data_IF_835813052200
#
_entry.id   IF_835813052200
#
_cell.length_a   1.000
_cell.length_b   1.000
_cell.length_c   1.000
_cell.angle_alpha   90.00
_cell.angle_beta   90.00
_cell.angle_gamma   90.00
#
_symmetry.space_group_name_H-M   'P 1'
#
loop_
_entity.id
_entity.type
_entity.pdbx_description
1 polymer ?
#
# COMPACT_ATOMS: atom_id res chain seq x y z
N UNK A 1 -37.44 16.83 -23.93
CA UNK A 1 -35.87 17.13 -23.99
C UNK A 1 -35.40 17.40 -22.28
N UNK A 2 -34.14 16.80 -21.96
CA UNK A 2 -33.41 17.88 -20.42
C UNK A 2 -33.05 18.95 -20.59
N UNK A 3 -33.82 19.63 -19.52
CA UNK A 3 -33.65 20.85 -19.27
C UNK A 3 -32.56 21.49 -19.22
N UNK A 4 -31.29 22.19 -19.71
CA UNK A 4 -30.67 23.13 -19.30
C UNK A 4 -29.97 23.85 -18.58
N UNK A 5 -29.91 24.31 -17.51
CA UNK A 5 -30.24 25.79 -16.56
C UNK A 5 -29.30 27.11 -17.34
N UNK A 6 -27.96 26.41 -17.86
CA UNK A 6 -26.88 27.37 -18.10
C UNK A 6 -27.40 27.71 -19.35
N UNK A 7 -28.03 27.07 -20.14
CA UNK A 7 -28.42 27.04 -21.62
C UNK A 7 -27.46 26.69 -22.56
N UNK A 8 -26.83 27.34 -23.89
CA UNK A 8 -25.90 27.18 -24.75
C UNK A 8 -25.10 27.95 -24.72
N UNK A 9 -23.94 27.92 -25.42
CA UNK A 9 -23.13 28.52 -25.37
C UNK A 9 -23.04 30.07 -25.42
N UNK A 10 -23.75 30.62 -26.16
CA UNK A 10 -24.53 32.38 -26.51
C UNK A 10 -25.19 32.70 -25.48
N UNK A 11 -25.94 31.87 -24.71
CA UNK A 11 -26.21 32.07 -23.25
C UNK A 11 -25.41 32.09 -22.37
N UNK A 12 -24.73 31.17 -21.88
CA UNK A 12 -23.39 31.01 -21.37
C UNK A 12 -22.77 31.96 -21.13
N UNK A 13 -22.33 32.95 -22.60
CA UNK A 13 -21.26 34.23 -23.12
C UNK A 13 -22.14 34.76 -22.26
N UNK A 14 -23.50 35.25 -22.35
CA UNK A 14 -24.09 36.77 -22.28
C UNK A 14 -24.40 36.76 -20.52
N UNK A 15 -24.46 35.45 -20.10
CA UNK A 15 -24.77 35.41 -18.95
C UNK A 15 -23.21 36.01 -18.05
N UNK A 16 -22.09 35.18 -18.54
CA UNK A 16 -20.56 35.74 -18.12
C UNK A 16 -20.47 37.71 -18.23
N UNK A 17 -20.89 37.81 -19.59
CA UNK A 17 -20.58 39.58 -20.12
C UNK A 17 -21.32 40.20 -18.96
N UNK A 18 -22.75 39.82 -18.39
CA UNK A 18 -24.07 40.77 -17.46
C UNK A 18 -23.16 40.44 -16.32
N UNK A 19 -22.24 39.01 -15.94
CA UNK A 19 -21.56 39.48 -14.64
C UNK A 19 -20.00 40.18 -14.62
N UNK A 20 -20.08 40.90 -15.76
CA UNK A 20 -18.76 41.74 -15.66
C UNK A 20 -17.35 40.54 -15.64
N UNK A 21 -17.52 39.53 -15.87
CA UNK A 21 -16.16 38.42 -16.09
C UNK A 21 -15.57 39.08 -17.53
N UNK A 22 -14.00 39.10 -17.58
CA UNK A 22 -13.41 39.54 -18.19
C UNK A 22 -13.01 38.40 -19.37
N UNK A 23 -12.59 37.27 -18.85
CA UNK A 23 -11.83 35.90 -18.85
C UNK A 23 -12.14 34.85 -18.53
N UNK A 24 -12.66 33.78 -19.46
CA UNK A 24 -13.07 32.35 -18.26
C UNK A 24 -11.30 31.66 -18.35
N UNK A 25 -11.38 31.14 -17.13
CA UNK A 25 -10.35 30.60 -16.65
C UNK A 25 -9.88 29.13 -17.46
N UNK A 26 -8.51 29.05 -18.42
CA UNK A 26 -8.34 28.03 -19.82
C UNK A 26 -7.98 26.84 -19.19
N UNK A 27 -8.30 26.39 -17.87
CA UNK A 27 -8.21 24.78 -17.95
C UNK A 27 -10.22 24.73 -17.63
N UNK A 28 -11.09 25.78 -17.58
CA UNK A 28 -12.80 25.22 -18.37
C UNK A 28 -12.49 25.01 -19.36
N UNK A 29 -12.11 25.64 -20.12
CA UNK A 29 -12.10 25.66 -21.94
C UNK A 29 -11.19 24.62 -22.26
N UNK A 30 -10.23 24.05 -21.70
CA UNK A 30 -9.75 23.21 -22.09
C UNK A 30 -10.27 22.00 -21.72
N UNK A 31 -11.32 21.79 -20.57
CA UNK A 31 -12.58 20.76 -20.58
C UNK A 31 -12.95 20.73 -21.26
N UNK A 32 -13.89 22.06 -21.55
CA UNK A 32 -15.18 21.87 -22.57
C UNK A 32 -14.20 21.32 -23.88
N UNK A 33 -13.36 22.02 -23.86
CA UNK A 33 -13.19 21.11 -25.33
C UNK A 33 -12.66 19.59 -25.20
N UNK A 34 -12.12 19.40 -24.84
CA UNK A 34 -11.66 17.34 -24.21
C UNK A 34 -13.14 16.80 -24.55
N UNK A 35 -14.06 17.51 -23.67
CA UNK A 35 -15.34 16.51 -23.27
C UNK A 35 -16.20 17.06 -24.75
N UNK A 36 -15.92 17.98 -25.51
CA UNK A 36 -16.64 17.51 -27.09
C UNK A 36 -15.80 17.14 -27.79
N UNK A 37 -14.75 17.10 -27.80
CA UNK A 37 -13.88 16.57 -28.77
C UNK A 37 -13.89 14.50 -28.22
N UNK A 38 -14.28 14.33 -27.05
CA UNK A 38 -14.59 12.92 -27.26
C UNK A 38 -16.43 12.76 -27.62
N UNK A 39 -17.31 14.07 -27.13
CA UNK A 39 -18.33 13.74 -27.89
C UNK A 39 -18.45 13.27 -29.07
N UNK A 40 -17.65 14.38 -30.14
CA UNK A 40 -17.90 14.56 -31.86
C UNK A 40 -17.03 13.19 -31.71
N UNK A 41 -16.15 12.30 -31.03
CA UNK A 41 -15.57 11.37 -31.86
C UNK A 41 -16.12 10.25 -31.39
N UNK A 42 -17.27 9.69 -30.40
CA UNK A 42 -18.21 8.88 -30.22
C UNK A 42 -19.63 9.21 -30.98
N UNK A 43 -19.78 10.36 -31.47
CA UNK A 43 -20.78 10.08 -33.06
C UNK A 43 -20.52 10.03 -33.81
N UNK A 44 -21.28 8.99 -34.47
CA UNK A 44 -20.82 8.79 -36.09
C UNK A 44 -21.37 9.63 -37.05
N UNK A 45 -22.50 9.94 -36.70
CA UNK A 45 -23.54 10.97 -37.70
C UNK A 45 -23.12 12.23 -36.78
N UNK A 46 -23.33 14.05 -37.21
CA UNK A 46 -23.04 14.90 -36.42
C UNK A 46 -23.38 15.97 -37.87
N UNK A 47 -24.40 16.33 -37.59
CA UNK A 47 -24.75 17.58 -38.95
C UNK A 47 -23.60 18.76 -39.28
N UNK A 48 -24.12 19.37 -38.56
CA UNK A 48 -23.94 20.79 -38.23
C UNK A 48 -23.38 21.51 -36.10
N UNK A 49 -22.09 21.87 -36.44
CA UNK A 49 -21.53 22.30 -34.62
C UNK A 49 -21.76 23.83 -34.92
N UNK A 50 -22.54 24.20 -34.14
CA UNK A 50 -22.51 25.76 -33.33
C UNK A 50 -22.30 25.89 -32.29
N UNK A 51 -21.88 27.33 -31.87
CA UNK A 51 -22.42 27.50 -30.04
C UNK A 51 -23.80 27.32 -29.87
N UNK A 52 -24.72 27.46 -30.79
CA UNK A 52 -26.42 27.44 -30.21
C UNK A 52 -26.90 25.71 -30.00
N UNK A 53 -25.70 24.61 -30.62
CA UNK A 53 -26.21 23.79 -30.57
C UNK A 53 -25.26 22.50 -29.31
N UNK A 54 -24.89 23.41 -28.62
CA UNK A 54 -23.71 22.94 -27.47
C UNK A 54 -24.61 23.44 -26.19
N UNK A 55 -24.75 22.93 -25.46
CA UNK A 55 -25.43 23.33 -23.70
C UNK A 55 -24.47 22.84 -22.89
N UNK A 56 -24.54 23.93 -21.81
CA UNK A 56 -23.89 23.23 -20.85
C UNK A 56 -24.93 22.60 -19.36
N UNK A 57 -24.65 21.46 -18.86
CA UNK A 57 -25.00 21.27 -17.49
C UNK A 57 -25.05 22.07 -16.27
N UNK A 58 -25.30 22.00 -15.13
CA UNK A 58 -24.90 22.96 -13.93
C UNK A 58 -23.78 22.38 -12.98
N UNK A 59 -22.82 21.45 -13.99
CA UNK A 59 -22.11 21.33 -13.57
C UNK A 59 -20.65 21.83 -14.69
N UNK A 60 -21.22 22.49 -15.88
CA UNK A 60 -20.29 22.59 -16.96
C UNK A 60 -20.00 21.26 -18.08
N UNK A 61 -20.64 20.46 -18.05
CA UNK A 61 -20.49 19.45 -18.61
C UNK A 61 -21.13 19.60 -19.84
N UNK A 62 -20.06 19.33 -21.29
CA UNK A 62 -20.55 19.57 -22.46
C UNK A 62 -21.79 18.69 -22.93
N UNK A 63 -22.86 18.90 -23.41
CA UNK A 63 -23.92 18.54 -24.06
C UNK A 63 -24.44 18.82 -25.63
N UNK A 64 -24.23 17.58 -26.54
CA UNK A 64 -24.65 18.56 -28.16
C UNK A 64 -26.17 17.98 -28.08
N UNK A 65 -26.78 19.23 -28.49
CA UNK A 65 -28.18 19.31 -28.95
C UNK A 65 -28.47 19.76 -30.35
N UNK A 66 -28.70 18.66 -30.98
CA UNK A 66 -29.16 18.80 -32.83
C UNK A 66 -29.13 17.57 -33.38
N UNK A 67 -29.73 16.50 -32.81
CA UNK A 67 -29.49 15.03 -33.68
C UNK A 67 -30.99 15.19 -34.91
N UNK A 68 -31.13 16.59 -35.08
CA UNK A 68 -31.77 16.44 -35.95
C UNK A 68 -31.74 15.58 -37.50
N UNK A 69 -32.59 14.13 -37.20
CA UNK A 69 -32.80 13.40 -38.06
C UNK A 69 -33.00 13.28 -39.89
N UNK A 70 -32.32 14.54 -39.92
CA UNK A 70 -32.73 14.79 -41.57
C UNK A 70 -32.00 13.69 -42.39
N UNK A 71 -32.22 12.47 -42.57
CA UNK A 71 -32.68 11.52 -43.18
C UNK A 71 -31.86 11.68 -44.66
N UNK A 72 -32.16 12.93 -45.46
CA UNK A 72 -31.56 13.76 -46.83
C UNK A 72 -30.63 14.09 -46.60
N UNK A 73 -29.66 15.37 -45.78
CA UNK A 73 -29.24 15.73 -45.99
C UNK A 73 -27.50 14.89 -46.39
N UNK A 74 -26.85 15.75 -47.27
CA UNK A 74 -25.77 15.47 -47.64
C UNK A 74 -24.55 15.28 -46.15
N UNK A 75 -24.28 14.05 -45.77
CA UNK A 75 -23.02 14.20 -44.43
C UNK A 75 -22.17 15.55 -44.73
N UNK A 76 -22.41 16.53 -44.17
CA UNK A 76 -21.32 17.15 -43.38
C UNK A 76 -20.59 17.14 -42.34
N UNK A 77 -18.71 16.87 -43.06
CA UNK A 77 -18.10 16.53 -41.79
C UNK A 77 -17.82 18.06 -41.14
N UNK A 78 -18.04 17.14 -39.87
CA UNK A 78 -17.37 18.59 -39.27
C UNK A 78 -16.12 19.05 -39.41
N UNK A 79 -15.33 20.28 -39.34
CA UNK A 79 -13.99 20.52 -39.61
C UNK A 79 -13.19 21.21 -38.61
N UNK A 80 -12.41 20.82 -37.83
CA UNK A 80 -11.42 21.15 -37.67
C UNK A 80 -11.77 22.76 -36.82
N UNK A 81 -11.65 23.57 -38.04
CA UNK A 81 -11.72 24.97 -37.70
C UNK A 81 -13.19 25.64 -36.74
N UNK A 82 -14.37 24.79 -37.08
CA UNK A 82 -15.35 24.75 -36.71
C UNK A 82 -15.50 25.10 -35.05
N UNK A 83 -14.33 24.27 -34.22
CA UNK A 83 -14.23 24.15 -32.84
C UNK A 83 -13.42 25.50 -32.23
N UNK A 84 -12.33 25.48 -33.13
CA UNK A 84 -11.29 26.36 -32.93
C UNK A 84 -11.99 27.89 -32.82
N UNK A 85 -13.30 28.29 -34.03
CA UNK A 85 -14.11 29.10 -33.81
C UNK A 85 -14.89 29.43 -32.86
N UNK A 86 -15.23 27.80 -32.16
CA UNK A 86 -16.05 28.05 -30.75
C UNK A 86 -15.52 28.42 -30.07
N UNK A 87 -14.38 27.83 -29.64
CA UNK A 87 -13.25 28.06 -28.35
C UNK A 87 -12.87 29.50 -28.35
N UNK A 88 -12.78 30.21 -29.54
CA UNK A 88 -12.48 31.85 -29.98
C UNK A 88 -13.57 32.62 -29.48
N UNK A 89 -15.06 31.93 -29.55
CA UNK A 89 -16.48 32.80 -29.10
C UNK A 89 -15.83 32.48 -27.27
N UNK A 90 -15.46 31.52 -26.59
CA UNK A 90 -15.13 31.28 -25.53
C UNK A 90 -14.18 31.91 -25.06
N UNK A 91 -13.33 32.18 -25.85
CA UNK A 91 -11.74 32.88 -24.98
C UNK A 91 -12.09 34.47 -25.01
N UNK A 92 -12.67 35.05 -26.10
CA UNK A 92 -13.00 36.81 -26.19
C UNK A 92 -14.35 36.77 -25.55
N UNK A 93 -15.13 36.04 -25.18
CA UNK A 93 -16.64 35.70 -25.02
C UNK A 93 -17.28 36.83 -26.21
N UNK A 94 -16.99 36.45 -27.33
CA UNK A 94 -17.99 37.16 -28.12
C UNK A 94 -18.55 36.41 -29.13
N UNK A 95 -19.82 36.74 -29.29
CA UNK A 95 -20.79 35.98 -30.10
C UNK A 95 -20.44 35.76 -31.55
N UNK A 96 -19.73 36.89 -31.79
CA UNK A 96 -19.82 37.32 -33.49
C UNK A 96 -18.78 36.07 -33.84
N UNK A 97 -18.66 35.59 -35.04
CA UNK A 97 -18.25 34.84 -35.67
C UNK A 97 -16.75 35.57 -35.86
N UNK A 98 -15.85 36.03 -35.33
CA UNK A 98 -14.54 36.77 -35.53
C UNK A 98 -13.17 35.42 -36.54
N UNK A 99 -13.11 35.59 -37.72
CA UNK A 99 -12.41 34.71 -37.86
C UNK A 99 -10.38 35.04 -37.37
N UNK A 100 -10.21 36.36 -37.97
CA UNK A 100 -8.80 36.05 -38.03
C UNK A 100 -8.04 37.49 -37.09
N UNK A 101 -8.48 38.54 -36.61
CA UNK A 101 -7.87 39.55 -35.98
C UNK A 101 -7.53 39.34 -34.59
N UNK A 102 -8.42 38.78 -34.09
CA UNK A 102 -8.28 38.89 -32.30
C UNK A 102 -7.63 37.82 -31.35
N UNK A 103 -6.67 36.97 -31.57
CA UNK A 103 -5.98 36.04 -31.44
C UNK A 103 -5.08 36.51 -30.53
N UNK A 104 -4.23 37.55 -31.10
CA UNK A 104 -3.18 37.63 -31.29
C UNK A 104 -2.88 38.75 -29.68
N UNK A 105 -3.82 39.13 -28.93
CA UNK A 105 -3.43 40.17 -27.83
C UNK A 105 -3.85 39.73 -26.43
N UNK A 106 -4.05 38.28 -26.21
CA UNK A 106 -4.73 37.83 -24.98
C UNK A 106 -3.48 37.63 -24.06
N UNK A 107 -3.09 38.28 -23.58
CA UNK A 107 -2.23 38.01 -22.22
C UNK A 107 -2.50 37.26 -20.78
N UNK A 108 -3.79 36.24 -21.40
CA UNK A 108 -4.74 36.23 -20.30
C UNK A 108 -4.88 34.39 -20.26
N UNK A 109 -4.38 33.46 -21.52
CA UNK A 109 -4.12 32.21 -21.86
C UNK A 109 -2.48 32.12 -22.23
N UNK A 110 -1.81 31.22 -21.65
CA UNK A 110 -0.79 30.28 -22.08
C UNK A 110 -0.47 30.52 -23.58
N UNK A 111 0.76 30.48 -24.17
CA UNK A 111 1.06 30.92 -25.29
C UNK A 111 0.86 29.29 -26.28
N UNK A 112 1.27 28.36 -25.52
CA UNK A 112 0.97 26.98 -26.06
C UNK A 112 -1.18 26.60 -26.11
N UNK A 113 -1.63 27.21 -25.60
CA UNK A 113 -2.95 27.04 -25.60
C UNK A 113 -3.34 27.74 -26.82
N UNK A 114 -2.88 29.33 -27.03
CA UNK A 114 -2.96 29.79 -28.10
C UNK A 114 -2.63 29.03 -29.62
N UNK A 115 -1.11 28.97 -29.74
CA UNK A 115 -0.94 27.96 -31.44
C UNK A 115 -1.89 26.79 -30.70
N UNK A 116 -2.24 26.06 -29.87
CA UNK A 116 -3.23 25.05 -30.59
C UNK A 116 -4.88 25.21 -30.96
N UNK A 117 -5.22 26.73 -30.36
CA UNK A 117 -6.10 27.11 -30.89
C UNK A 117 -5.67 28.16 -32.76
N UNK A 118 -4.96 27.99 -32.98
CA UNK A 118 -4.18 28.49 -34.23
C UNK A 118 -4.21 27.28 -35.02
N UNK A 119 -3.73 26.39 -34.63
CA UNK A 119 -3.54 25.02 -35.48
C UNK A 119 -5.05 24.44 -35.79
N UNK A 120 -5.89 24.48 -34.88
CA UNK A 120 -7.44 24.02 -34.92
C UNK A 120 -8.05 24.93 -36.42
N UNK A 121 -7.71 26.33 -35.89
CA UNK A 121 -8.58 27.01 -37.49
C UNK A 121 -7.75 27.23 -38.25
N UNK A 122 -6.37 26.67 -38.47
CA UNK A 122 -5.90 26.44 -39.94
C UNK A 122 -6.05 25.19 -40.41
N UNK A 123 -6.80 24.24 -39.62
CA UNK A 123 -7.04 22.97 -39.70
C UNK A 123 -7.94 22.85 -40.42
N UNK A 124 -8.52 22.86 -42.08
CA UNK A 124 -9.78 22.31 -42.94
C UNK A 124 -10.17 20.96 -42.52
N UNK A 125 -9.65 20.00 -42.23
CA UNK A 125 -9.75 18.36 -42.40
C UNK A 125 -10.87 17.95 -40.81
N UNK A 126 -11.23 16.68 -41.73
CA UNK A 126 -12.03 16.29 -41.01
C UNK A 126 -11.77 15.95 -39.42
N UNK A 127 -12.66 16.82 -38.29
CA UNK A 127 -12.70 15.95 -36.33
C UNK A 127 -11.50 14.67 -36.19
N UNK A 128 -12.37 13.90 -36.99
CA UNK A 128 -12.38 12.85 -36.67
C UNK A 128 -10.61 12.02 -36.98
N UNK A 129 -10.13 12.72 -37.91
CA UNK A 129 -8.59 12.35 -38.31
C UNK A 129 -8.06 13.01 -37.39
N UNK A 130 -8.32 14.19 -36.75
CA UNK A 130 -7.63 15.03 -35.64
C UNK A 130 -7.65 15.12 -34.10
N UNK A 131 -8.76 14.93 -34.42
CA UNK A 131 -9.33 14.18 -32.66
C UNK A 131 -8.37 13.59 -31.75
N UNK A 132 -7.88 12.13 -32.66
CA UNK A 132 -6.80 11.81 -31.47
C UNK A 132 -5.57 12.83 -31.35
N UNK A 133 -5.11 13.04 -32.56
CA UNK A 133 -4.01 13.79 -32.04
C UNK A 133 -3.47 14.97 -31.06
N UNK A 134 -5.32 15.70 -31.12
CA UNK A 134 -5.79 16.47 -30.00
C UNK A 134 -5.79 16.00 -28.51
N UNK A 135 -6.41 14.88 -28.51
CA UNK A 135 -6.58 14.64 -27.19
C UNK A 135 -5.35 13.60 -26.47
N UNK A 136 -4.25 13.92 -27.30
CA UNK A 136 -2.96 13.40 -27.03
C UNK A 136 -1.87 14.63 -26.94
N UNK A 137 -2.06 16.10 -27.24
CA UNK A 137 -1.37 16.72 -27.05
C UNK A 137 -1.12 17.03 -25.99
N UNK A 138 -0.19 18.08 -25.11
CA UNK A 138 0.32 17.90 -24.05
C UNK A 138 -0.75 19.09 -23.19
N UNK A 139 -0.52 19.82 -23.59
CA UNK A 139 -2.03 20.84 -23.38
C UNK A 139 -2.94 20.37 -22.32
N UNK A 140 -3.99 19.42 -23.43
CA UNK A 140 -4.95 18.28 -22.82
C UNK A 140 -4.71 17.50 -21.91
N UNK A 141 -3.61 17.05 -21.79
CA UNK A 141 -2.83 15.57 -21.00
C UNK A 141 -2.34 16.32 -19.40
N UNK A 142 -2.05 17.42 -19.69
CA UNK A 142 -1.68 18.04 -18.17
C UNK A 142 -2.50 19.20 -17.36
N UNK A 143 -4.06 19.22 -18.27
CA UNK A 143 -4.84 19.76 -17.65
C UNK A 143 -5.99 18.76 -17.01
N UNK A 144 -6.23 17.62 -18.06
CA UNK A 144 -7.36 16.84 -18.07
C UNK A 144 -6.94 16.00 -16.53
N UNK A 145 -5.64 15.72 -16.63
CA UNK A 145 -5.16 15.03 -15.06
C UNK A 145 -5.02 15.83 -14.02
N UNK A 146 -5.18 17.08 -13.94
CA UNK A 146 -5.69 18.27 -13.09
C UNK A 146 -7.44 18.17 -12.43
N UNK A 147 -8.08 18.29 -13.88
CA UNK A 147 -9.86 18.14 -13.72
C UNK A 147 -9.78 16.79 -13.50
N UNK A 148 -10.32 16.37 -12.16
CA UNK A 148 -10.57 14.92 -11.70
C UNK A 148 -11.45 14.60 -12.71
N UNK A 149 -11.30 13.23 -13.09
CA UNK A 149 -11.44 12.70 -14.24
C UNK A 149 -13.38 12.48 -14.07
N UNK A 150 -14.64 12.72 -13.79
CA UNK A 150 -15.68 12.27 -12.91
C UNK A 150 -16.18 12.34 -14.31
N UNK A 151 -16.46 10.76 -14.56
CA UNK A 151 -16.80 10.10 -15.78
C UNK A 151 -18.24 8.86 -14.79
N UNK A 152 -18.78 9.12 -13.95
CA UNK A 152 -19.87 8.48 -13.57
C UNK A 152 -21.15 9.63 -12.58
N UNK A 153 -22.04 9.82 -13.08
CA UNK A 153 -23.13 11.01 -12.08
C UNK A 153 -23.83 10.50 -11.00
N UNK A 154 -23.84 10.00 -10.48
CA UNK A 154 -24.40 9.07 -8.96
C UNK A 154 -22.99 8.60 -8.39
N UNK A 155 -21.87 8.95 -8.41
CA UNK A 155 -20.48 8.44 -7.89
C UNK A 155 -19.91 9.14 -6.83
N UNK A 156 -20.18 10.93 -7.33
CA UNK A 156 -18.74 11.95 -6.31
C UNK A 156 -19.01 12.27 -5.28
N UNK A 157 -20.10 12.59 -4.93
CA UNK A 157 -20.21 12.40 -3.08
C UNK A 157 -19.51 11.46 -2.47
N UNK A 158 -20.26 10.44 -2.94
CA UNK A 158 -19.10 8.73 -2.55
C UNK A 158 -17.72 9.32 -2.71
N UNK A 159 -17.11 9.30 -3.32
CA UNK A 159 -15.73 9.41 -4.27
C UNK A 159 -14.89 10.88 -3.26
N UNK A 160 -15.09 12.05 -2.96
CA UNK A 160 -14.71 12.91 -2.08
C UNK A 160 -14.78 12.69 -0.72
N UNK A 161 -15.98 11.72 -0.01
CA UNK A 161 -15.53 10.90 1.20
C UNK A 161 -14.91 10.02 1.19
N UNK A 162 -14.80 9.23 0.20
CA UNK A 162 -13.42 8.26 -0.02
C UNK A 162 -12.13 8.61 0.18
N UNK A 163 -11.98 9.67 -0.71
CA UNK A 163 -10.66 10.43 -0.92
C UNK A 163 -10.01 10.88 1.15
N UNK A 164 -11.58 11.71 1.91
CA UNK A 164 -10.92 12.32 3.19
C UNK A 164 -11.22 11.00 4.06
N UNK A 165 -11.91 10.19 3.66
CA UNK A 165 -11.47 8.58 4.46
C UNK A 165 -10.05 7.82 4.35
N UNK A 166 -9.51 7.76 2.67
CA UNK A 166 -8.36 7.54 2.29
C UNK A 166 -6.96 8.49 3.22
N UNK A 167 -7.20 9.42 2.60
CA UNK A 167 -6.74 10.38 3.82
C UNK A 167 -6.23 10.30 4.98
N UNK A 168 -7.43 9.95 6.15
CA UNK A 168 -7.09 9.42 7.18
C UNK A 168 -7.25 8.06 8.28
N UNK A 169 -7.46 7.65 6.57
CA UNK A 169 -6.76 6.18 6.46
C UNK A 169 -5.10 5.78 6.50
N UNK A 170 -4.12 6.50 5.72
CA UNK A 170 -3.02 6.95 5.62
C UNK A 170 -2.30 7.93 6.89
N UNK A 171 -3.03 8.55 7.59
CA UNK A 171 -2.66 9.43 8.89
C UNK A 171 -2.58 8.61 9.87
N UNK A 172 -3.73 7.62 9.58
CA UNK A 172 -4.09 6.16 10.53
C UNK A 172 -2.70 5.37 10.47
N UNK A 173 -2.58 4.82 9.12
CA UNK A 173 -1.70 3.53 9.11
C UNK A 173 -0.13 4.37 9.31
N UNK A 174 0.53 5.77 9.28
CA UNK A 174 1.72 6.47 9.85
C UNK A 174 1.78 6.61 10.85
N UNK A 175 0.39 6.49 11.85
CA UNK A 175 0.60 6.95 13.26
C UNK A 175 0.63 5.40 13.80
N UNK A 176 0.13 4.53 12.92
CA UNK A 176 0.38 2.95 13.42
C UNK A 176 1.82 2.62 13.53
N UNK A 177 2.41 2.23 12.06
CA UNK A 177 3.76 2.90 12.24
C UNK A 177 4.90 3.15 12.75
N UNK A 178 4.59 4.37 13.31
CA UNK A 178 5.27 5.13 14.74
C UNK A 178 4.85 4.27 15.84
N UNK A 179 3.81 4.05 16.25
CA UNK A 179 3.90 2.87 17.47
C UNK A 179 4.38 1.79 17.55
N UNK A 180 4.23 1.13 16.08
CA UNK A 180 5.10 -0.75 16.04
C UNK A 180 6.43 -0.25 16.14
N UNK A 181 7.60 0.79 15.75
CA UNK A 181 8.88 0.91 15.79
C UNK A 181 9.05 1.36 17.22
N UNK A 182 7.75 1.89 18.10
CA UNK A 182 8.50 2.54 19.66
C UNK A 182 8.39 0.76 20.19
N UNK A 183 7.13 -0.14 20.10
CA UNK A 183 7.33 -1.16 20.14
C UNK A 183 8.41 -2.17 20.43
N UNK A 184 8.53 -2.29 18.99
CA UNK A 184 10.31 -3.07 18.42
C UNK A 184 10.76 -2.34 18.64
N UNK A 185 11.33 -1.20 19.71
CA UNK A 185 12.61 -0.54 20.09
C UNK A 185 12.64 -1.07 21.77
N UNK A 186 11.12 -1.40 22.27
CA UNK A 186 11.02 -2.01 23.49
C UNK A 186 10.91 -3.14 24.03
N UNK A 187 11.24 -3.52 23.03
CA UNK A 187 11.12 -5.23 22.37
C UNK A 187 13.31 -5.72 23.19
N UNK A 188 13.49 -4.87 21.66
CA UNK A 188 14.74 -4.63 21.83
C UNK A 188 15.73 -4.15 23.29
N UNK A 189 15.04 -3.29 23.81
CA UNK A 189 15.82 -3.47 25.21
C UNK A 189 15.49 -4.34 25.80
N UNK A 190 14.23 -5.10 26.08
CA UNK A 190 13.85 -5.98 27.14
C UNK A 190 14.65 -7.64 26.81
N UNK A 191 14.92 -7.49 25.37
CA UNK A 191 15.75 -8.78 25.09
C UNK A 191 17.26 -8.35 25.35
N UNK A 192 17.90 -7.48 25.76
CA UNK A 192 18.91 -6.87 25.85
C UNK A 192 19.14 -6.71 27.53
N UNK A 193 18.10 -6.79 28.17
CA UNK A 193 17.90 -6.69 29.83
C UNK A 193 18.00 -8.30 30.25
N UNK A 194 17.40 -9.26 29.79
CA UNK A 194 17.16 -10.33 29.81
C UNK A 194 18.47 -11.06 29.49
N UNK A 195 19.49 -10.76 28.15
CA UNK A 195 20.41 -11.35 27.99
C UNK A 195 21.69 -10.64 29.44
N UNK A 196 21.32 -9.97 29.61
CA UNK A 196 22.30 -9.64 31.00
C UNK A 196 21.83 -10.13 32.29
N UNK A 197 20.31 -10.26 32.93
CA UNK A 197 20.08 -11.30 33.69
C UNK A 197 20.41 -12.53 33.58
N UNK A 198 20.39 -13.00 31.95
CA UNK A 198 21.01 -14.96 31.98
C UNK A 198 22.51 -14.56 32.15
N UNK A 199 23.36 -13.66 32.06
CA UNK A 199 24.95 -13.51 32.35
C UNK A 199 24.93 -13.52 34.28
N UNK A 200 23.96 -12.90 34.94
CA UNK A 200 24.30 -12.88 35.98
C UNK A 200 24.13 -13.91 36.79
N UNK A 201 22.81 -14.51 36.05
CA UNK A 201 22.10 -16.06 36.74
C UNK A 201 23.40 -16.92 36.91
N UNK A 202 24.14 -16.97 35.13
CA UNK A 202 25.35 -17.99 35.73
C UNK A 202 26.54 -17.45 36.53
N UNK A 203 27.02 -16.12 36.39
CA UNK A 203 28.23 -15.79 37.74
C UNK A 203 27.78 -16.53 38.87
N UNK A 204 26.52 -15.87 39.30
CA UNK A 204 26.26 -16.22 40.65
C UNK A 204 25.89 -17.95 40.51
N UNK A 205 25.34 -18.72 39.60
CA UNK A 205 25.76 -20.21 39.66
C UNK A 205 26.96 -20.80 39.58
N UNK A 206 27.67 -20.29 39.14
CA UNK A 206 29.50 -20.68 39.18
C UNK A 206 30.10 -20.19 40.62
N UNK A 207 29.74 -19.06 41.20
CA UNK A 207 29.79 -18.69 42.70
C UNK A 207 29.41 -19.27 43.73
N UNK A 208 28.57 -20.06 43.91
CA UNK A 208 27.33 -20.99 44.55
C UNK A 208 28.49 -22.39 44.56
N UNK A 209 28.26 -22.72 43.53
CA UNK A 209 29.29 -24.19 43.31
C UNK A 209 30.83 -23.66 43.77
N UNK A 210 31.42 -22.88 43.67
CA UNK A 210 32.56 -22.42 44.00
C UNK A 210 32.82 -22.35 45.85
N UNK A 211 31.11 -22.02 46.37
CA UNK A 211 31.08 -21.91 47.58
C UNK A 211 31.00 -23.29 48.42
N UNK A 212 30.08 -23.94 47.39
CA UNK A 212 29.77 -25.59 47.79
C UNK A 212 30.58 -26.25 47.96
N UNK A 213 32.28 -26.09 47.31
CA UNK A 213 33.26 -27.12 46.62
C UNK A 213 34.31 -26.68 47.94
N UNK A 214 34.16 -25.10 48.46
CA UNK A 214 34.78 -24.85 49.44
C UNK A 214 34.49 -25.34 51.12
N UNK A 215 33.00 -25.24 51.43
CA UNK A 215 32.35 -25.88 52.54
C UNK A 215 32.83 -27.46 52.43
N UNK A 216 32.71 -27.99 51.18
CA UNK A 216 32.81 -29.54 51.31
C UNK A 216 34.52 -29.62 51.72
N UNK A 217 35.03 -28.81 51.45
CA UNK A 217 36.79 -28.83 51.64
C UNK A 217 36.64 -28.80 52.86
N UNK A 218 36.15 -27.68 54.05
CA UNK A 218 36.25 -26.95 55.09
C UNK A 218 35.76 -28.18 55.81
N UNK A 219 34.69 -29.03 55.61
CA UNK A 219 34.17 -30.16 56.05
C UNK A 219 34.73 -31.34 56.07
N UNK A 220 35.75 -31.65 55.49
CA UNK A 220 36.79 -32.68 55.32
C UNK A 220 38.25 -32.25 56.00
N UNK A 221 38.43 -31.51 56.29
CA UNK A 221 39.76 -31.03 57.04
C UNK A 221 39.71 -31.05 58.90
N UNK A 222 38.18 -30.72 59.00
CA UNK A 222 38.13 -30.78 60.60
C UNK A 222 38.07 -32.71 61.24
N UNK A 223 37.93 -33.32 60.29
CA UNK A 223 38.56 -34.39 60.83
C UNK A 223 40.09 -35.70 60.97
N UNK A 224 40.37 -34.81 60.68
CA UNK A 224 41.97 -34.83 60.35
C UNK A 224 43.65 -34.31 61.52
N UNK A 225 42.75 -33.05 62.48
CA UNK A 225 43.46 -31.99 63.37
C UNK A 225 43.49 -33.08 64.66
N UNK A 226 42.91 -34.23 64.99
CA UNK A 226 42.30 -34.77 66.38
C UNK A 226 43.74 -35.54 66.45
N UNK A 227 44.90 -35.74 66.29
CA UNK A 227 45.32 -36.82 65.70
C UNK A 227 46.96 -36.48 65.44
N UNK A 228 47.37 -35.66 65.44
CA UNK A 228 48.75 -35.44 65.85
C UNK A 228 49.09 -34.39 66.73
N UNK A 229 49.48 -34.90 67.93
CA UNK A 229 50.29 -34.27 69.23
C UNK A 229 51.33 -34.11 68.18
N UNK A 230 52.03 -32.48 68.09
CA UNK A 230 53.49 -32.10 68.47
C UNK A 230 54.51 -33.60 68.48
N UNK A 231 55.08 -33.70 67.05
CA UNK A 231 56.49 -33.40 66.78
C UNK A 231 56.99 -34.02 65.48
N UNK A 232 57.15 -33.00 65.14
CA UNK A 232 58.31 -32.77 64.23
C UNK A 232 58.85 -31.17 63.36
N UNK A 233 60.06 -30.38 63.49
CA UNK A 233 60.70 -29.75 62.69
C UNK A 233 60.81 -30.16 61.16
N UNK A 234 59.86 -29.77 60.60
CA UNK A 234 60.49 -30.42 59.10
C UNK A 234 60.02 -28.42 58.13
N UNK A 235 61.17 -28.13 57.79
CA UNK A 235 60.78 -27.02 56.63
C UNK A 235 60.00 -27.30 55.40
N UNK A 236 59.02 -26.20 55.55
CA UNK A 236 57.55 -26.89 54.58
C UNK A 236 58.14 -25.55 53.54
N UNK A 237 58.57 -25.88 52.33
CA UNK A 237 58.74 -24.53 51.35
C UNK A 237 57.46 -24.43 51.12
N UNK A 238 57.23 -23.13 50.91
CA UNK A 238 56.32 -21.46 50.62
C UNK A 238 55.39 -22.18 49.08
N UNK A 239 54.89 -22.68 49.02
CA UNK A 239 54.21 -22.55 48.09
C UNK A 239 52.89 -21.30 47.88
N UNK A 240 53.85 -20.26 47.27
CA UNK A 240 52.99 -18.83 47.50
C UNK A 240 51.71 -19.32 46.24
N UNK A 241 50.47 -19.31 46.98
CA UNK A 241 49.15 -19.14 46.54
C UNK A 241 48.96 -18.07 47.28
N UNK A 242 49.70 -16.74 46.28
CA UNK A 242 49.43 -14.88 46.53
C UNK A 242 47.83 -14.67 45.98
N UNK A 243 46.87 -14.91 46.47
CA UNK A 243 45.77 -14.05 46.39
C UNK A 243 44.67 -13.97 47.64
N UNK A 244 45.28 -13.85 48.47
CA UNK A 244 44.55 -13.36 49.58
C UNK A 244 44.08 -12.12 49.13
N UNK A 245 42.79 -11.88 49.27
CA UNK A 245 42.12 -10.51 48.51
C UNK A 245 41.45 -10.47 50.26
N UNK A 246 42.09 -9.34 50.13
CA UNK A 246 42.05 -8.33 51.98
C UNK A 246 40.49 -8.23 52.33
N UNK A 247 39.88 -8.96 52.86
CA UNK A 247 38.73 -9.40 53.13
C UNK A 247 37.99 -8.78 54.35
N UNK A 248 39.17 -8.16 54.99
CA UNK A 248 38.66 -7.61 56.63
C UNK A 248 39.32 -6.54 56.85
N UNK A 249 39.30 -5.21 56.00
CA UNK A 249 39.53 -3.61 56.06
C UNK A 249 37.74 -3.30 57.07
N UNK A 250 38.12 -3.27 58.13
CA UNK A 250 37.18 -3.44 58.89
C UNK A 250 36.43 -1.69 58.52
N UNK A 251 34.91 -2.38 58.06
CA UNK A 251 34.36 -1.09 57.34
C UNK A 251 34.00 0.20 58.57
N UNK A 252 34.23 1.07 58.42
CA UNK A 252 34.55 2.29 59.66
C UNK A 252 32.79 2.82 59.14
N UNK A 253 31.91 2.16 59.72
CA UNK A 253 30.61 2.32 59.79
C UNK A 253 30.36 4.02 60.03
N UNK A 254 31.70 4.73 60.61
CA UNK A 254 31.00 5.93 60.65
C UNK A 254 31.51 7.02 59.55
N UNK A 255 32.13 6.58 58.60
CA UNK A 255 32.42 7.07 57.50
C UNK A 255 31.62 6.39 56.24
N UNK A 256 30.49 5.52 56.29
CA UNK A 256 29.35 5.13 55.25
C UNK A 256 28.16 6.71 55.67
N UNK A 257 28.02 6.94 54.52
CA UNK A 257 26.93 8.16 54.10
C UNK A 257 25.45 7.73 54.54
N UNK A 258 24.79 7.56 55.39
CA UNK A 258 23.57 6.82 55.18
C UNK A 258 22.64 7.36 54.20
N UNK A 259 23.12 6.44 53.29
CA UNK A 259 21.89 6.23 52.37
C UNK A 259 20.83 6.41 52.80
N UNK A 260 20.08 7.99 52.98
CA UNK A 260 18.30 7.76 52.83
C UNK A 260 17.72 6.82 51.78
N UNK A 261 17.55 5.59 52.36
CA UNK A 261 16.30 5.00 51.39
C UNK A 261 15.31 5.39 51.48
N UNK A 262 15.07 6.51 50.73
CA UNK A 262 13.94 7.00 50.80
C UNK A 262 12.66 5.83 50.07
N UNK A 263 12.26 5.75 51.51
CA UNK A 263 11.09 4.47 50.98
C UNK A 263 10.10 4.53 50.04
N UNK A 264 10.38 3.29 49.14
CA UNK A 264 9.52 4.01 47.61
C UNK A 264 8.22 3.62 47.85
N UNK A 265 7.18 4.48 47.41
CA UNK A 265 5.99 4.43 47.66
C UNK A 265 5.10 2.94 47.16
N UNK A 266 5.79 2.21 46.34
CA UNK A 266 5.47 1.11 46.04
C UNK A 266 4.66 0.08 46.71
N UNK A 267 5.00 -0.06 48.32
CA UNK A 267 4.00 -0.85 49.50
C UNK A 267 2.87 -0.02 49.60
N UNK A 268 2.34 0.85 49.35
CA UNK A 268 0.84 1.17 49.29
C UNK A 268 0.02 0.44 48.35
N UNK A 269 -0.41 -1.01 49.41
CA UNK A 269 -1.46 -1.72 48.14
C UNK A 269 -2.15 -0.71 48.15
N UNK A 270 -2.60 -0.90 47.17
CA UNK A 270 -3.56 -0.17 45.94
C UNK A 270 -5.07 -1.15 46.14
N UNK A 271 -5.73 -0.75 47.22
CA UNK A 271 -6.77 -1.72 47.74
C UNK A 271 -8.13 -0.95 46.77
N UNK A 272 -8.03 -1.70 45.68
CA UNK A 272 -9.43 -1.43 44.82
C UNK A 272 -10.59 -1.52 45.30
N UNK A 273 -11.16 -0.35 46.25
CA UNK A 273 -12.65 -0.09 46.40
C UNK A 273 -13.47 0.02 45.21
N UNK A 274 -13.74 -1.42 44.76
CA UNK A 274 -14.82 -1.32 44.03
C UNK A 274 -14.18 -2.34 42.52
N UNK A 275 -14.95 -3.78 41.61
CA UNK A 275 -14.65 -4.77 40.95
C UNK A 275 -13.43 -4.56 39.88
N UNK A 276 -12.13 -5.64 40.71
CA UNK A 276 -11.40 -5.66 39.95
C UNK A 276 -11.15 -5.81 38.41
N UNK A 277 -10.81 -4.94 37.68
CA UNK A 277 -11.11 -4.03 36.41
C UNK A 277 -10.84 -5.92 35.43
N UNK A 278 -9.89 -6.65 36.31
CA UNK A 278 -9.85 -8.24 35.70
C UNK A 278 -11.08 -9.49 35.68
N UNK A 279 -11.83 -8.95 36.33
CA UNK A 279 -13.32 -9.99 36.36
C UNK A 279 -14.21 -9.65 35.39
N UNK A 280 -13.70 -9.08 34.18
CA UNK A 280 -15.10 -8.80 33.28
C UNK A 280 -14.69 -9.07 31.97
N UNK A 281 -13.60 -9.38 31.70
CA UNK A 281 -12.86 -10.39 30.50
C UNK A 281 -13.81 -11.32 30.11
N UNK A 282 -13.94 -12.61 30.71
CA UNK A 282 -14.69 -13.56 30.38
C UNK A 282 -16.13 -13.96 30.16
N UNK A 283 -16.56 -12.95 29.97
CA UNK A 283 -18.23 -12.56 29.62
C UNK A 283 -18.73 -12.69 28.41
N UNK A 284 -17.92 -12.48 27.43
CA UNK A 284 -18.15 -12.79 26.31
C UNK A 284 -18.10 -13.73 25.04
N UNK A 285 -18.09 -15.10 25.70
CA UNK A 285 -17.88 -16.22 25.01
C UNK A 285 -18.81 -17.24 24.69
N UNK A 286 -19.77 -17.21 25.07
CA UNK A 286 -21.07 -17.89 25.07
C UNK A 286 -22.51 -17.95 25.10
N UNK A 287 -22.85 -16.77 23.61
CA UNK A 287 -24.45 -16.74 22.92
C UNK A 287 -23.87 -16.89 21.46
N UNK A 288 -24.39 -17.71 20.59
CA UNK A 288 -24.45 -18.39 19.58
C UNK A 288 -24.98 -20.02 19.15
N UNK A 289 -26.10 -20.02 19.58
CA UNK A 289 -27.33 -20.07 18.81
C UNK A 289 -26.91 -21.51 17.64
N UNK A 290 -27.38 -22.03 17.59
CA UNK A 290 -28.84 -23.15 17.03
C UNK A 290 -27.19 -23.82 15.75
N UNK A 291 -27.23 -24.98 15.91
CA UNK A 291 -27.32 -26.32 15.05
C UNK A 291 -28.85 -26.36 14.19
N UNK A 292 -28.21 -26.46 12.80
CA UNK A 292 -29.06 -27.05 11.59
C UNK A 292 -28.21 -28.10 11.13
N UNK A 293 -29.13 -29.34 11.57
CA UNK A 293 -28.93 -31.17 10.90
C UNK A 293 -29.33 -31.05 9.41
N UNK A 294 -29.30 -31.53 8.40
CA UNK A 294 -29.90 -32.04 6.98
C UNK A 294 -28.66 -31.90 6.07
N UNK A 295 -27.82 -32.55 5.66
CA UNK A 295 -28.16 -34.13 5.04
C UNK A 295 -27.55 -34.97 4.66
N UNK A 296 -27.63 -36.30 5.21
CA UNK A 296 -26.81 -37.48 4.44
C UNK A 296 -27.66 -37.75 3.38
N UNK A 297 -26.90 -38.31 2.63
CA UNK A 297 -27.06 -39.57 1.12
C UNK A 297 -25.55 -39.79 1.07
N UNK A 298 -24.67 -40.72 1.38
CA UNK A 298 -24.93 -42.05 0.82
C UNK A 298 -24.08 -42.09 -1.04
N UNK A 299 -23.26 -42.64 -1.02
CA UNK A 299 -22.65 -43.23 -2.16
C UNK A 299 -21.24 -44.42 -1.81
N UNK A 300 -21.45 -45.64 -1.32
CA UNK A 300 -20.10 -46.10 -1.36
C UNK A 300 -19.79 -46.81 -3.38
N UNK A 301 -18.27 -46.73 -2.92
CA UNK A 301 -17.46 -48.36 -3.25
C UNK A 301 -15.89 -47.26 -4.19
N UNK A 302 -15.18 -47.85 -3.91
CA UNK A 302 -14.13 -48.99 -3.28
C UNK A 302 -13.73 -49.19 -5.03
N UNK A 303 -13.00 -48.69 -5.39
CA UNK A 303 -12.13 -49.67 -6.61
C UNK A 303 -10.54 -49.49 -6.54
N UNK A 304 -9.98 -50.26 -5.67
CA UNK A 304 -8.22 -51.14 -5.85
C UNK A 304 -8.19 -51.83 -6.87
N UNK A 305 -6.99 -51.87 -7.35
CA UNK A 305 -6.20 -52.76 -8.20
C UNK A 305 -5.60 -51.87 -9.93
N UNK A 306 -4.70 -52.32 -10.44
CA UNK A 306 -4.11 -53.08 -10.61
C UNK A 306 -2.46 -52.93 -11.11
N UNK A 307 -1.45 -53.12 -10.90
CA UNK A 307 0.40 -53.00 -10.89
C UNK A 307 0.23 -53.40 -12.47
N UNK A 308 1.26 -53.11 -12.92
CA UNK A 308 1.74 -53.13 -13.95
C UNK A 308 3.30 -53.18 -14.18
N UNK A 309 4.01 -54.47 -13.61
CA UNK A 309 5.73 -54.14 -14.66
C UNK A 309 5.87 -54.37 -15.83
N UNK A 310 6.76 -54.95 -16.54
CA UNK A 310 7.54 -55.05 -17.61
C UNK A 310 7.35 -53.84 -18.69
N UNK A 311 9.28 -54.21 -19.14
CA UNK A 311 10.15 -54.94 -19.15
C UNK A 311 11.29 -54.22 -19.83
N UNK A 312 12.28 -54.96 -19.93
CA UNK A 312 13.92 -54.86 -20.04
C UNK A 312 13.96 -54.50 -22.18
N UNK A 313 14.47 -53.74 -22.30
CA UNK A 313 16.07 -54.40 -23.40
C UNK A 313 16.71 -52.72 -23.66
N UNK A 314 18.13 -53.13 -23.51
CA UNK A 314 19.39 -53.56 -23.78
C UNK A 314 19.48 -52.83 -25.48
N UNK A 315 20.86 -52.18 -25.29
CA UNK A 315 22.06 -52.67 -25.45
C UNK A 315 22.95 -50.94 -26.38
N UNK A 316 24.09 -50.53 -26.02
CA UNK A 316 25.44 -49.89 -26.74
C UNK A 316 25.43 -48.87 -27.57
N UNK A 317 26.33 -48.12 -27.18
CA UNK A 317 27.61 -48.06 -27.15
C UNK A 317 28.29 -46.43 -27.60
N UNK A 318 29.25 -45.91 -26.40
CA UNK A 318 30.50 -45.27 -27.03
C UNK A 318 30.76 -44.06 -27.47
N UNK A 319 30.86 -42.94 -26.92
CA UNK A 319 32.93 -42.57 -27.24
C UNK A 319 32.45 -40.81 -26.01
N UNK A 320 34.02 -40.86 -25.88
CA UNK A 320 34.79 -40.05 -25.41
C UNK A 320 34.22 -38.67 -25.45
N UNK A 321 34.71 -37.87 -24.16
CA UNK A 321 35.40 -37.31 -24.09
C UNK A 321 35.49 -35.82 -23.42
N UNK A 322 36.60 -35.22 -22.51
CA UNK A 322 36.63 -34.02 -21.78
C UNK A 322 35.74 -34.05 -20.56
N UNK A 323 36.72 -34.15 -19.48
CA UNK A 323 36.63 -33.37 -18.04
C UNK A 323 36.79 -32.11 -18.13
N UNK A 324 35.93 -30.74 -17.93
CA UNK A 324 37.09 -30.17 -16.86
C UNK A 324 36.31 -29.91 -15.46
N UNK A 325 37.36 -29.39 -14.27
CA UNK A 325 37.78 -29.58 -13.12
C UNK A 325 35.98 -28.93 -12.41
N UNK A 326 36.05 -29.98 -11.55
CA UNK A 326 34.76 -29.33 -10.31
C UNK A 326 35.66 -28.65 -9.33
N UNK A 327 35.57 -27.55 -9.14
CA UNK A 327 35.61 -26.68 -8.39
C UNK A 327 34.69 -26.78 -6.88
N UNK A 328 34.69 -26.74 -6.34
CA UNK A 328 33.91 -27.35 -4.93
C UNK A 328 33.42 -25.99 -4.57
N UNK A 329 32.43 -25.63 -4.40
CA UNK A 329 32.06 -24.14 -3.79
C UNK A 329 31.34 -24.82 -3.02
N UNK A 330 31.50 -24.76 -1.52
CA UNK A 330 30.53 -25.18 -0.13
C UNK A 330 29.01 -24.05 -0.16
N UNK A 331 28.25 -25.22 0.29
CA UNK A 331 26.94 -25.17 0.22
C UNK A 331 26.34 -23.47 0.83
N UNK A 332 25.81 -23.01 0.21
CA UNK A 332 25.01 -21.99 1.09
C UNK A 332 23.61 -22.81 0.46
N UNK A 333 23.28 -23.17 1.98
CA UNK A 333 21.83 -23.82 2.22
C UNK A 333 20.84 -22.29 2.40
N UNK A 334 20.29 -22.09 1.28
CA UNK A 334 19.53 -21.07 0.94
C UNK A 334 17.74 -21.82 2.18
N UNK A 335 18.02 -20.90 3.39
CA UNK A 335 16.95 -20.95 4.04
C UNK A 335 15.52 -21.15 3.18
N UNK A 336 14.14 -22.25 3.69
CA UNK A 336 13.22 -22.41 3.05
C UNK A 336 12.43 -21.05 3.70
N UNK A 337 11.96 -20.06 3.06
CA UNK A 337 10.80 -19.16 3.08
C UNK A 337 10.09 -19.66 3.73
N UNK A 338 9.63 -18.94 4.92
CA UNK A 338 8.28 -19.26 5.79
C UNK A 338 7.01 -18.82 5.04
N UNK A 339 7.13 -18.45 3.74
CA UNK A 339 5.71 -17.99 3.13
C UNK A 339 5.18 -18.87 2.34
N UNK A 340 4.15 -19.47 3.52
CA UNK A 340 2.96 -19.64 2.22
C UNK A 340 2.43 -18.96 1.11
N UNK A 341 2.34 -19.89 0.00
CA UNK A 341 1.63 -19.37 -1.12
C UNK A 341 0.12 -19.07 -0.76
N UNK A 342 -0.32 -17.90 -0.62
CA UNK A 342 -1.62 -17.63 -0.37
C UNK A 342 -2.37 -17.47 -1.84
N UNK A 343 -2.66 -18.77 -1.84
CA UNK A 343 -3.86 -18.09 -3.45
C UNK A 343 -5.04 -17.55 -2.53
N UNK A 344 -5.24 -16.20 -4.07
CA UNK A 344 -6.32 -15.70 -3.51
C UNK A 344 -7.26 -15.89 -4.70
N UNK A 345 -8.52 -16.51 -4.33
CA UNK A 345 -9.35 -17.07 -5.33
C UNK A 345 -10.68 -15.55 -5.80
N UNK A 346 -10.46 -14.57 -7.10
CA UNK A 346 -11.40 -13.31 -6.68
C UNK A 346 -12.39 -13.97 -7.91
N UNK A 347 -13.49 -13.53 -7.19
CA UNK A 347 -15.15 -14.09 -7.84
C UNK A 347 -15.53 -12.64 -7.89
N UNK A 348 -15.68 -12.38 -9.38
CA UNK A 348 -16.68 -11.24 -9.84
C UNK A 348 -17.28 -11.96 -10.66
N UNK A 349 -18.83 -11.26 -10.96
CA UNK A 349 -19.74 -11.54 -10.92
C UNK A 349 -20.31 -11.58 -12.47
N UNK A 350 -19.73 -12.37 -13.00
CA UNK A 350 -19.34 -13.08 -14.42
C UNK A 350 -18.84 -14.25 -14.45
N UNK A 351 -19.65 -14.92 -15.20
CA UNK A 351 -19.44 -16.80 -15.35
C UNK A 351 -17.68 -17.10 -15.91
N UNK A 352 -16.73 -16.08 -15.47
CA UNK A 352 -15.61 -16.50 -15.75
C UNK A 352 -14.65 -16.22 -14.20
N UNK A 353 -13.95 -17.50 -13.96
CA UNK A 353 -13.14 -17.33 -12.71
C UNK A 353 -11.82 -17.03 -13.00
N UNK A 354 -11.27 -16.08 -11.80
CA UNK A 354 -9.42 -15.76 -12.52
C UNK A 354 -8.56 -16.25 -11.22
N UNK A 355 -7.79 -17.12 -11.73
CA UNK A 355 -6.74 -17.55 -10.07
C UNK A 355 -5.66 -16.55 -10.50
N UNK A 356 -4.99 -15.71 -9.85
CA UNK A 356 -4.17 -15.05 -9.68
C UNK A 356 -3.06 -15.48 -8.36
N UNK A 357 -1.79 -15.91 -9.00
CA UNK A 357 -0.92 -16.17 -8.23
C UNK A 357 0.54 -15.40 -8.52
N UNK A 358 1.09 -15.29 -7.85
CA UNK A 358 2.64 -14.70 -7.72
C UNK A 358 3.64 -15.61 -7.67
N UNK A 359 4.51 -15.65 -8.91
CA UNK A 359 5.62 -16.49 -9.03
C UNK A 359 6.72 -15.14 -9.55
N UNK A 360 7.60 -15.79 -9.41
CA UNK A 360 9.02 -14.83 -9.46
C UNK A 360 9.04 -13.59 -9.21
N UNK A 361 8.12 -13.30 -8.25
CA UNK A 361 8.13 -11.29 -7.78
C UNK A 361 7.01 -11.07 -8.59
N UNK A 362 6.49 -11.53 -10.12
CA UNK A 362 5.47 -10.87 -10.64
C UNK A 362 4.50 -11.42 -10.42
N UNK A 363 3.06 -10.27 -10.49
CA UNK A 363 1.94 -11.01 -10.73
C UNK A 363 1.31 -11.59 -11.97
N UNK A 364 0.89 -13.15 -12.41
CA UNK A 364 0.36 -13.35 -13.38
C UNK A 364 -1.12 -13.77 -12.74
N UNK A 365 -1.85 -13.57 -14.02
CA UNK A 365 -3.34 -13.82 -13.99
C UNK A 365 -3.45 -14.86 -14.81
N UNK A 366 -4.79 -16.00 -14.67
CA UNK A 366 -4.63 -17.37 -15.98
C UNK A 366 -6.57 -16.93 -15.73
N UNK A 367 -7.03 -17.05 -16.91
CA UNK A 367 -8.28 -17.23 -17.05
C UNK A 367 -8.39 -19.03 -17.06
N UNK A 368 -9.13 -19.36 -16.21
CA UNK A 368 -9.84 -21.09 -16.36
C UNK A 368 -11.11 -20.66 -17.43
N UNK A 369 -11.02 -21.48 -18.86
CA UNK A 369 -12.32 -21.73 -19.31
C UNK A 369 -12.56 -23.07 -18.70
N UNK A 370 -13.84 -23.01 -17.94
CA UNK A 370 -14.60 -24.18 -17.74
C UNK A 370 -15.01 -24.88 -19.27
N UNK A 371 -14.74 -25.78 -19.36
CA UNK A 371 -14.70 -26.34 -20.79
C UNK A 371 -15.82 -27.67 -20.11
N UNK A 372 -17.61 -27.12 -20.57
CA UNK A 372 -18.56 -27.48 -20.42
C UNK A 372 -18.78 -29.23 -20.79
#
# INVERSE_FOLDING_TARGET
MEYFPSGNIVDFIKKLKNSNIKHINEEIIVKILFQLLILLKSIDIYNYMTSKTIYFDEHFNVKLLNFSILHNLKKFDIKMCDIGSILIQLCTLNTSKLRDEYIVNNNYYSTQFIDLIEVMLNDTNNIKINADKLLCHPVFLMNTFKLDCGMSVNGCIEILDYRRKLENLRKKEAILKAKEKKLEDVEHALISREKKINLYEKEIKSKLVQAELYLRRCKNSKSLVDKYDIDNSAEYEEIECSDIVETSKKINVDKLEKSCFTRTFSERRVKFKGHSPLKEMDFHRGKSIRKSKLFKDQYTESNKFISGEIGSEKLRDISNTHKPACITKEGYKKKPSLFNEKKFKLRMKTDKTWVVYQSRGQMRIKSRHLIS
#
